data_IF_844778347264
#
_entry.id   IF_844778347264
#
_cell.length_a   1.000
_cell.length_b   1.000
_cell.length_c   1.000
_cell.angle_alpha   90.00
_cell.angle_beta   90.00
_cell.angle_gamma   90.00
#
_symmetry.space_group_name_H-M   'P 1'
#
loop_
_entity.id
_entity.type
_entity.pdbx_description
1 polymer ?
#
# COMPACT_ATOMS: atom_id res chain seq x y z
N UNK A 1 12.40 4.99 -3.15
CA UNK A 1 11.02 4.41 -2.68
C UNK A 1 11.57 5.33 -1.21
N UNK A 2 10.03 5.76 -1.17
CA UNK A 2 10.17 7.55 0.06
C UNK A 2 10.86 6.55 1.03
N UNK A 3 10.45 5.34 1.44
CA UNK A 3 10.51 4.39 2.88
C UNK A 3 10.56 3.36 1.91
N UNK A 4 12.52 3.20 2.83
CA UNK A 4 13.58 1.70 2.34
C UNK A 4 13.06 0.99 4.01
N UNK A 5 13.30 -0.62 3.59
CA UNK A 5 13.53 -1.41 4.99
C UNK A 5 14.44 -0.83 6.25
N UNK A 6 15.49 0.05 5.10
CA UNK A 6 16.11 0.84 6.11
C UNK A 6 16.14 1.94 6.30
N UNK A 7 15.19 2.20 6.50
CA UNK A 7 14.58 3.94 7.10
C UNK A 7 14.32 4.15 7.93
N UNK A 8 14.66 4.97 9.02
CA UNK A 8 14.64 5.39 10.49
C UNK A 8 13.23 4.90 10.65
N UNK A 9 12.54 4.00 12.06
CA UNK A 9 11.39 3.60 12.53
C UNK A 9 10.46 4.63 12.58
N UNK A 10 10.96 5.82 12.98
CA UNK A 10 10.01 6.99 13.65
C UNK A 10 10.10 7.83 11.92
N UNK A 11 10.59 7.68 11.26
CA UNK A 11 10.21 8.08 9.33
C UNK A 11 8.71 7.38 9.36
N UNK A 12 8.84 5.82 9.74
CA UNK A 12 8.04 4.87 9.19
C UNK A 12 6.92 5.54 9.70
N UNK A 13 7.03 5.96 11.17
CA UNK A 13 5.90 6.22 12.01
C UNK A 13 5.19 7.09 12.04
N UNK A 14 5.85 8.52 11.49
CA UNK A 14 5.20 9.61 11.14
C UNK A 14 4.62 9.64 9.56
N UNK A 15 4.81 8.46 8.69
CA UNK A 15 4.25 8.89 7.60
C UNK A 15 2.95 8.19 7.56
N UNK A 16 3.00 6.96 8.50
CA UNK A 16 1.83 6.24 8.85
C UNK A 16 0.73 7.19 9.59
N UNK A 17 0.86 7.76 10.52
CA UNK A 17 0.14 8.55 11.00
C UNK A 17 0.12 9.21 10.50
N UNK A 18 0.50 10.18 9.68
CA UNK A 18 0.22 11.36 8.74
C UNK A 18 -0.88 10.82 7.26
N UNK A 19 -0.78 9.63 7.37
CA UNK A 19 -1.75 8.82 6.03
C UNK A 19 -2.87 8.71 6.67
N UNK A 20 -2.52 8.14 7.68
CA UNK A 20 -4.27 7.52 8.65
C UNK A 20 -5.04 9.06 8.83
N UNK A 21 -4.46 9.98 9.47
CA UNK A 21 -4.83 11.23 9.58
C UNK A 21 -5.51 11.87 7.87
N UNK A 22 -5.03 12.10 6.48
CA UNK A 22 -5.43 12.46 5.73
C UNK A 22 -6.29 11.73 5.33
N UNK A 23 -6.60 10.16 5.39
CA UNK A 23 -7.53 9.31 4.91
C UNK A 23 -8.50 9.90 6.15
N UNK A 24 -8.55 9.62 7.18
CA UNK A 24 -9.59 10.44 8.33
C UNK A 24 -10.47 11.52 8.22
N UNK A 25 -9.58 12.37 7.75
CA UNK A 25 -9.63 13.98 7.47
C UNK A 25 -10.77 13.84 6.00
N UNK A 26 -10.01 13.44 5.01
CA UNK A 26 -11.34 13.04 3.69
C UNK A 26 -12.85 12.43 3.97
N UNK A 27 -13.67 13.85 3.38
CA UNK A 27 -14.71 13.67 3.82
C UNK A 27 -15.21 11.90 3.33
N UNK A 28 -16.46 11.78 4.57
CA UNK A 28 -17.27 10.25 3.96
C UNK A 28 -17.60 10.04 2.63
N UNK A 29 -17.73 11.53 1.76
CA UNK A 29 -18.40 11.23 0.62
C UNK A 29 -17.53 11.37 -0.62
N UNK A 30 -16.53 11.58 -0.30
CA UNK A 30 -15.35 11.60 -1.95
C UNK A 30 -14.53 10.88 -1.97
N UNK A 31 -14.65 9.85 -2.76
CA UNK A 31 -14.09 9.02 -3.46
C UNK A 31 -12.77 8.29 -2.19
N UNK A 32 -12.28 6.88 -3.23
CA UNK A 32 -11.13 6.06 -2.61
C UNK A 32 -9.44 7.34 -2.96
N UNK A 33 -9.53 8.32 -3.17
CA UNK A 33 -8.20 9.20 -3.13
C UNK A 33 -8.06 10.31 -2.82
N UNK A 34 -7.10 10.79 -2.41
CA UNK A 34 -6.41 12.14 -1.53
C UNK A 34 -5.15 12.41 -2.41
N UNK A 35 -5.42 13.36 -2.66
CA UNK A 35 -4.84 13.94 -3.68
C UNK A 35 -3.25 14.72 -2.78
N UNK A 36 -2.03 14.73 -2.85
CA UNK A 36 -1.54 15.34 -1.56
C UNK A 36 -0.79 16.83 -2.50
N UNK A 37 -1.98 17.80 -2.50
CA UNK A 37 -1.19 18.71 -2.27
C UNK A 37 -0.87 19.97 -1.77
N UNK A 38 0.06 20.54 -1.99
CA UNK A 38 0.89 21.09 -1.00
C UNK A 38 0.07 22.46 -0.25
N UNK A 39 -1.29 22.83 -0.32
CA UNK A 39 -2.41 23.04 -0.08
C UNK A 39 -3.28 22.53 0.61
N UNK A 40 -2.68 20.75 0.79
CA UNK A 40 -3.54 20.48 1.72
C UNK A 40 -2.45 20.11 3.08
N UNK A 41 -1.28 20.25 2.94
CA UNK A 41 -0.20 20.57 3.90
C UNK A 41 0.21 21.35 4.53
N UNK A 42 0.04 22.54 3.94
CA UNK A 42 -0.41 23.84 4.12
C UNK A 42 -2.03 24.13 5.26
N UNK A 43 -3.10 23.49 4.72
CA UNK A 43 -3.90 23.68 6.09
C UNK A 43 -3.73 22.44 7.16
N UNK A 44 -3.34 21.60 6.84
CA UNK A 44 -2.91 20.71 7.78
C UNK A 44 -1.20 20.76 8.12
N UNK A 45 -0.84 21.83 9.14
CA UNK A 45 0.31 22.57 9.90
C UNK A 45 0.78 21.28 10.61
N UNK A 46 0.18 20.41 10.97
CA UNK A 46 0.56 19.10 11.79
C UNK A 46 1.17 17.66 11.14
N UNK A 47 1.55 18.11 10.16
CA UNK A 47 1.67 16.72 9.02
C UNK A 47 3.53 17.15 8.87
N UNK A 48 4.04 16.89 10.15
CA UNK A 48 5.79 16.92 9.91
C UNK A 48 6.54 16.36 9.03
N UNK A 49 6.45 15.04 8.60
CA UNK A 49 6.72 14.17 7.65
C UNK A 49 7.18 14.72 6.35
N UNK A 50 6.36 15.71 5.50
CA UNK A 50 5.98 16.13 4.40
C UNK A 50 6.64 17.50 3.90
N UNK A 51 6.72 18.41 5.58
CA UNK A 51 7.66 19.10 6.21
C UNK A 51 9.19 19.28 6.00
N UNK A 52 9.26 17.85 6.25
CA UNK A 52 10.87 17.29 6.55
C UNK A 52 11.47 16.82 5.69
N UNK A 53 10.38 16.56 4.36
CA UNK A 53 10.54 15.98 2.52
C UNK A 53 9.98 16.83 2.01
N UNK A 54 10.53 18.00 1.58
CA UNK A 54 9.93 18.51 0.38
C UNK A 54 9.60 18.67 -1.11
N UNK A 55 11.27 17.65 -1.14
CA UNK A 55 11.17 17.44 -2.39
C UNK A 55 10.19 16.10 -2.83
N UNK A 56 9.37 15.28 -1.77
CA UNK A 56 8.64 14.36 -2.41
C UNK A 56 6.77 15.53 -2.98
N UNK A 57 6.79 16.68 -2.09
CA UNK A 57 5.97 17.67 -3.23
C UNK A 57 5.60 18.04 -3.76
N UNK A 58 7.16 18.22 -4.53
CA UNK A 58 7.69 18.70 -6.34
C UNK A 58 6.66 17.34 -7.35
N UNK A 59 6.52 16.25 -6.87
CA UNK A 59 5.97 15.31 -7.08
C UNK A 59 4.84 15.09 -6.73
N UNK A 60 4.05 15.13 -7.90
CA UNK A 60 2.40 15.30 -8.06
C UNK A 60 1.87 14.09 -7.19
N UNK A 61 1.81 13.87 -6.52
CA UNK A 61 1.74 12.36 -5.09
C UNK A 61 0.20 12.54 -5.03
N UNK A 62 -0.13 11.25 -5.29
CA UNK A 62 -1.93 10.93 -4.48
C UNK A 62 -1.70 9.42 -3.33
N UNK A 63 -2.55 9.67 -3.07
CA UNK A 63 -2.58 8.26 -2.10
C UNK A 63 -3.99 7.58 -2.65
N UNK A 64 -4.18 6.69 -2.94
CA UNK A 64 -5.57 5.54 -3.57
C UNK A 64 -5.33 4.54 -2.27
N UNK A 65 -6.77 4.42 -2.00
CA UNK A 65 -6.60 3.31 -0.84
C UNK A 65 -8.19 2.75 -0.59
N UNK A 66 -8.22 1.90 -0.38
CA UNK A 66 -9.86 1.00 0.48
C UNK A 66 -9.72 0.03 1.08
N UNK A 67 -11.02 0.50 1.75
CA UNK A 67 -11.02 -0.25 3.19
C UNK A 67 -11.54 -1.51 2.88
N UNK A 68 -11.04 -2.65 3.41
CA UNK A 68 -11.96 -4.30 3.81
C UNK A 68 -12.06 -4.38 4.91
N UNK A 69 -13.59 -4.34 5.59
CA UNK A 69 -13.71 -4.72 6.65
C UNK A 69 -12.42 -3.46 8.24
N UNK A 70 -11.73 -4.42 8.80
CA UNK A 70 -11.01 -3.44 9.63
C UNK A 70 -9.38 -2.89 8.80
N UNK A 71 -9.47 -3.80 7.84
CA UNK A 71 -8.18 -3.07 6.85
C UNK A 71 -8.29 -1.86 5.72
N UNK A 72 -7.37 -1.01 6.31
CA UNK A 72 -7.02 -0.22 5.05
C UNK A 72 -5.67 -0.71 4.16
N UNK A 73 -6.47 -1.10 2.82
CA UNK A 73 -4.99 -1.06 1.96
C UNK A 73 -5.08 0.43 1.03
N UNK A 74 -3.38 0.77 1.13
CA UNK A 74 -3.31 2.44 0.98
C UNK A 74 -1.72 2.11 -0.17
N UNK A 75 -2.26 2.86 -1.09
CA UNK A 75 -1.19 2.88 -2.07
C UNK A 75 -0.87 4.50 -2.43
N UNK A 76 0.68 4.62 -2.16
CA UNK A 76 1.37 6.20 -2.43
C UNK A 76 2.03 5.95 -4.09
N UNK A 77 1.24 7.22 -5.01
CA UNK A 77 1.58 6.58 -6.52
C UNK A 77 1.88 8.19 -6.93
N UNK A 78 2.16 8.20 -8.27
CA UNK A 78 2.30 9.40 -8.26
C UNK A 78 1.02 9.97 -9.66
N UNK A 79 0.67 10.83 -9.38
CA UNK A 79 -1.23 11.19 -10.05
C UNK A 79 -0.38 11.51 -11.82
N UNK A 80 0.46 12.13 -12.03
CA UNK A 80 1.00 12.16 -13.25
C UNK A 80 1.01 11.31 -14.23
N UNK A 81 1.64 9.71 -13.73
CA UNK A 81 1.94 8.55 -14.64
C UNK A 81 1.18 7.71 -14.04
N UNK A 82 0.26 7.39 -12.66
CA UNK A 82 -0.15 6.19 -12.56
C UNK A 82 -1.37 6.22 -12.84
N UNK A 83 -2.29 5.67 -13.12
CA UNK A 83 -4.30 5.72 -13.24
C UNK A 83 -4.62 5.23 -11.80
N UNK A 84 -5.21 5.71 -10.67
CA UNK A 84 -5.93 6.32 -9.88
C UNK A 84 -6.90 4.53 -9.71
N UNK A 85 -7.73 4.41 -11.27
CA UNK A 85 -8.84 3.37 -11.31
C UNK A 85 -7.92 2.13 -11.25
N UNK A 86 -6.75 1.67 -11.72
CA UNK A 86 -6.35 0.44 -12.11
C UNK A 86 -5.49 0.80 -10.86
N UNK A 87 -4.75 1.17 -10.13
CA UNK A 87 -4.42 0.79 -8.57
C UNK A 87 -5.78 0.19 -7.83
N UNK A 88 -6.86 0.89 -7.57
CA UNK A 88 -8.10 0.47 -7.44
C UNK A 88 -8.24 -1.19 -7.47
N UNK A 89 -8.42 -1.38 -8.98
CA UNK A 89 -7.91 -2.86 -9.50
C UNK A 89 -6.90 -3.56 -9.05
N UNK A 90 -6.04 -3.41 -9.15
CA UNK A 90 -4.51 -3.88 -8.39
C UNK A 90 -4.43 -4.15 -6.81
N UNK A 91 -5.43 -3.39 -6.20
CA UNK A 91 -5.81 -3.25 -4.70
C UNK A 91 -6.77 -4.78 -4.88
N UNK A 92 -7.52 -4.85 -5.62
CA UNK A 92 -8.50 -5.82 -5.96
C UNK A 92 -8.02 -7.29 -5.92
N UNK A 93 -6.91 -7.19 -6.81
CA UNK A 93 -6.52 -7.97 -7.38
C UNK A 93 -5.63 -9.01 -5.99
N UNK A 94 -5.10 -7.99 -5.17
CA UNK A 94 -3.79 -8.18 -4.03
C UNK A 94 -4.90 -8.41 -2.95
N UNK A 95 -6.06 -8.05 -2.64
CA UNK A 95 -7.00 -8.61 -1.67
C UNK A 95 -7.53 -9.73 -2.13
N UNK A 96 -7.89 -10.16 -3.21
CA UNK A 96 -8.25 -11.33 -4.12
C UNK A 96 -7.40 -12.99 -3.59
N UNK A 97 -5.99 -12.28 -4.29
CA UNK A 97 -5.05 -13.12 -3.77
C UNK A 97 -4.81 -13.50 -2.32
N UNK A 98 -4.81 -12.87 -1.36
CA UNK A 98 -4.71 -12.72 -0.05
C UNK A 98 -6.17 -13.83 0.12
N UNK A 99 -7.62 -13.26 -0.31
CA UNK A 99 -7.85 -14.21 0.34
C UNK A 99 -8.24 -15.89 0.01
N UNK A 100 -8.14 -16.08 -1.57
CA UNK A 100 -7.50 -17.65 -1.33
C UNK A 100 -6.30 -18.22 -1.07
N UNK A 101 -5.39 -17.59 -1.17
CA UNK A 101 -4.25 -17.97 -0.34
C UNK A 101 -4.08 -18.46 1.05
N UNK A 102 -5.00 -17.57 1.75
CA UNK A 102 -5.33 -17.64 3.22
C UNK A 102 -6.40 -18.25 3.48
N UNK A 103 -7.85 -18.75 2.64
CA UNK A 103 -8.70 -19.31 2.91
C UNK A 103 -9.45 -18.68 4.14
N UNK A 104 -10.31 -17.71 3.44
CA UNK A 104 -11.03 -16.49 4.28
C UNK A 104 -10.48 -15.40 5.60
N UNK A 105 -8.96 -15.25 5.00
CA UNK A 105 -8.15 -13.97 5.48
C UNK A 105 -8.87 -13.23 6.38
N UNK A 106 -7.98 -13.24 7.57
CA UNK A 106 -8.87 -12.21 8.84
C UNK A 106 -6.98 -11.15 9.02
N UNK A 107 -7.36 -10.37 10.17
CA UNK A 107 -6.40 -9.35 10.04
C UNK A 107 -5.46 -10.16 10.58
N UNK A 108 -5.71 -10.87 12.06
CA UNK A 108 -4.79 -11.91 12.85
C UNK A 108 -3.80 -12.50 11.72
N UNK A 109 -4.31 -13.42 10.21
CA UNK A 109 -3.59 -14.37 9.91
C UNK A 109 -2.12 -13.31 8.94
N UNK A 110 -2.93 -12.07 8.75
CA UNK A 110 -1.73 -10.68 8.34
C UNK A 110 -0.76 -10.43 9.12
N UNK A 111 -0.79 -10.39 10.41
CA UNK A 111 0.01 -10.12 11.63
C UNK A 111 0.72 -11.43 12.01
N UNK A 112 0.22 -12.61 11.86
CA UNK A 112 0.87 -13.86 12.21
C UNK A 112 1.74 -14.58 11.44
N UNK A 113 1.41 -13.94 10.19
CA UNK A 113 2.26 -14.55 8.76
C UNK A 113 2.34 -13.53 8.09
N UNK A 114 3.04 -12.51 8.40
CA UNK A 114 3.91 -11.61 7.67
C UNK A 114 4.49 -12.29 6.92
N UNK A 115 5.62 -12.90 6.52
CA UNK A 115 6.56 -14.19 6.20
C UNK A 115 5.61 -13.91 4.69
N UNK A 116 4.37 -14.39 4.89
CA UNK A 116 3.82 -15.14 3.72
C UNK A 116 3.13 -13.89 2.87
N UNK A 117 2.67 -12.69 3.82
CA UNK A 117 2.46 -11.93 3.30
C UNK A 117 3.09 -11.25 2.28
N UNK A 118 4.53 -10.80 2.82
CA UNK A 118 5.34 -10.13 1.96
C UNK A 118 5.54 -10.86 0.91
N UNK A 119 5.88 -12.72 0.67
CA UNK A 119 6.40 -13.46 -0.33
C UNK A 119 4.60 -12.93 -1.24
N UNK A 120 3.83 -12.85 -1.27
CA UNK A 120 2.35 -12.91 -1.93
C UNK A 120 2.83 -11.64 -2.21
N UNK A 121 2.79 -10.67 -1.68
CA UNK A 121 2.72 -9.03 -2.38
C UNK A 121 4.08 -8.75 -3.30
N UNK A 122 5.65 -9.63 -3.18
CA UNK A 122 6.71 -9.81 -3.60
C UNK A 122 5.86 -10.08 -5.55
N UNK A 123 5.03 -11.52 -5.36
CA UNK A 123 4.36 -11.77 -6.70
C UNK A 123 3.90 -10.57 -7.36
N UNK A 124 2.96 -9.93 -6.78
CA UNK A 124 2.37 -8.80 -7.12
C UNK A 124 2.98 -7.56 -7.69
N UNK A 125 3.73 -7.20 -6.46
CA UNK A 125 4.93 -6.05 -6.72
C UNK A 125 6.25 -5.72 -6.59
N UNK A 126 6.98 -5.69 -7.00
CA UNK A 126 8.53 -5.35 -6.77
C UNK A 126 9.40 -4.58 -7.14
N UNK A 127 10.11 -3.65 -6.60
CA UNK A 127 10.71 -2.10 -6.41
C UNK A 127 9.80 -1.08 -7.23
N UNK A 128 8.74 -1.45 -6.84
CA UNK A 128 7.45 -0.32 -7.07
C UNK A 128 6.49 -0.38 -8.79
N UNK A 129 7.10 -1.85 -9.38
CA UNK A 129 6.92 -2.06 -10.47
C UNK A 129 5.48 -3.39 -10.17
N UNK A 130 4.41 -3.20 -11.43
CA UNK A 130 3.49 -4.35 -10.91
C UNK A 130 4.08 -5.35 -12.13
N UNK A 131 3.88 -6.80 -11.26
CA UNK A 131 4.33 -8.16 -11.85
C UNK A 131 3.34 -8.63 -12.75
N UNK A 132 2.09 -9.23 -12.01
CA UNK A 132 1.56 -9.74 -12.53
C UNK A 132 0.08 -9.27 -11.95
N UNK A 133 -0.94 -9.33 -12.24
CA UNK A 133 -2.53 -9.36 -12.22
C UNK A 133 -3.11 -10.39 -12.18
N UNK A 134 -3.02 -11.42 -12.84
CA UNK A 134 -3.30 -12.72 -13.00
C UNK A 134 -3.38 -13.43 -11.31
N UNK A 135 -4.62 -13.61 -10.74
CA UNK A 135 -4.54 -14.22 -9.53
C UNK A 135 -4.14 -15.57 -9.53
N UNK A 136 -4.86 -16.43 -10.64
CA UNK A 136 -4.19 -18.07 -10.44
C UNK A 136 -2.68 -18.06 -11.08
N UNK A 137 -2.20 -16.93 -11.69
CA UNK A 137 -0.70 -17.30 -11.73
C UNK A 137 0.16 -16.49 -10.78
N UNK A 138 -0.40 -15.55 -10.33
CA UNK A 138 -0.05 -14.89 -8.81
C UNK A 138 0.15 -16.19 -7.61
N UNK A 139 -0.99 -16.63 -7.28
CA UNK A 139 -0.92 -18.20 -6.31
C UNK A 139 -0.44 -19.48 -6.81
N UNK A 140 -0.15 -19.53 -7.82
CA UNK A 140 0.60 -20.32 -8.63
C UNK A 140 2.09 -20.36 -8.30
N UNK A 141 2.71 -19.39 -8.73
CA UNK A 141 4.16 -18.39 -8.43
C UNK A 141 4.12 -18.71 -6.75
N UNK A 142 3.15 -17.75 -6.03
CA UNK A 142 3.58 -18.16 -4.64
C UNK A 142 3.65 -19.65 -3.83
N UNK A 143 2.40 -20.67 -4.49
CA UNK A 143 2.91 -21.80 -3.95
C UNK A 143 4.09 -22.52 -4.51
N UNK A 144 4.23 -21.91 -5.52
CA UNK A 144 6.18 -23.03 -5.91
C UNK A 144 7.13 -22.01 -5.30
N UNK A 145 7.28 -21.49 -4.79
CA UNK A 145 7.95 -20.26 -3.69
C UNK A 145 8.24 -20.31 -2.73
N UNK A 146 6.88 -21.02 -1.64
CA UNK A 146 6.84 -21.30 -0.68
C UNK A 146 7.50 -22.67 -0.64
N UNK A 147 7.40 -23.64 -1.82
CA UNK A 147 7.91 -24.96 -1.30
C UNK A 147 9.14 -25.34 -1.41
N UNK A 148 10.29 -24.00 -2.38
CA UNK A 148 11.43 -23.90 -2.38
C UNK A 148 11.99 -23.05 -0.80
N UNK A 149 11.19 -22.65 -0.03
CA UNK A 149 11.63 -21.82 1.51
C UNK A 149 11.52 -23.03 2.08
N UNK A 150 10.48 -24.07 2.01
CA UNK A 150 10.64 -25.37 3.24
C UNK A 150 11.11 -26.50 3.11
N UNK A 151 12.04 -26.27 1.49
CA UNK A 151 13.05 -27.36 1.26
C UNK A 151 14.57 -27.36 2.15
N UNK A 152 15.06 -25.97 2.32
CA UNK A 152 16.01 -25.28 3.48
C UNK A 152 15.66 -25.49 4.76
#
# INVERSE_FOLDING_TARGET
MIISSSSPSNLKFELLKTIYKLIQTNDKTSTNFVNLDTNLISINSNLPFFETHPELLSQDLGLVYRNYATLFFVFLVENSTESKLAILDLIQVFVESLDRCFKNVCELDLIFNYDKLDLLLNQIILGGIVLDTSVESIISNFHSQLKLISVK
#
